data_IF_241283296136
#
_entry.id   IF_241283296136
#
_cell.length_a   1.000
_cell.length_b   1.000
_cell.length_c   1.000
_cell.angle_alpha   90.00
_cell.angle_beta   90.00
_cell.angle_gamma   90.00
#
_symmetry.space_group_name_H-M   'P 1'
#
loop_
_entity.id
_entity.type
_entity.pdbx_description
1 polymer ?
#
# COMPACT_ATOMS: atom_id res chain seq x y z
N UNK A 1 -19.18 -9.30 13.19
CA UNK A 1 -18.57 -9.14 14.36
C UNK A 1 -18.03 -7.69 14.77
N UNK A 2 -17.33 -7.01 16.22
CA UNK A 2 -16.93 -5.87 16.43
C UNK A 2 -15.43 -6.00 15.73
N UNK A 3 -15.00 -7.73 16.01
CA UNK A 3 -13.85 -7.46 15.30
C UNK A 3 -13.26 -6.91 13.90
N UNK A 4 -14.60 -7.67 13.15
CA UNK A 4 -14.29 -7.77 11.78
C UNK A 4 -14.59 -5.72 11.60
N UNK A 5 -15.65 -5.44 11.84
CA UNK A 5 -15.30 -3.48 11.52
C UNK A 5 -14.54 -2.76 12.23
N UNK A 6 -13.55 -3.15 13.76
CA UNK A 6 -12.53 -2.73 13.71
C UNK A 6 -11.45 -2.83 12.73
N UNK A 7 -11.57 -3.64 12.22
CA UNK A 7 -10.27 -3.79 10.59
C UNK A 7 -10.81 -3.42 9.37
N UNK A 8 -11.98 -3.39 9.35
CA UNK A 8 -12.54 -2.56 8.09
C UNK A 8 -12.64 -0.92 8.28
N UNK A 9 -12.58 -0.55 9.50
CA UNK A 9 -12.59 1.23 10.10
C UNK A 9 -10.70 0.85 9.67
N UNK A 10 -9.84 0.65 10.51
CA UNK A 10 -8.57 0.37 10.15
C UNK A 10 -8.23 -0.02 8.63
N UNK A 11 -8.46 -0.78 7.80
CA UNK A 11 -7.54 -0.61 6.52
C UNK A 11 -8.91 0.53 5.57
N UNK A 12 -9.84 0.64 5.99
CA UNK A 12 -10.54 2.47 5.21
C UNK A 12 -9.59 3.32 5.41
N UNK A 13 -9.36 3.61 6.79
CA UNK A 13 -8.20 4.85 7.28
C UNK A 13 -6.85 3.94 6.63
N UNK A 14 -6.20 3.50 6.32
CA UNK A 14 -5.37 2.89 5.90
C UNK A 14 -5.31 3.25 4.07
N UNK A 15 -6.28 3.11 3.49
CA UNK A 15 -6.11 3.35 2.35
C UNK A 15 -6.79 5.07 1.71
N UNK A 16 -7.47 5.85 2.93
CA UNK A 16 -7.67 6.60 2.93
C UNK A 16 -6.13 7.73 2.80
N UNK A 17 -4.87 7.11 3.70
CA UNK A 17 -4.50 7.95 4.10
C UNK A 17 -2.90 7.43 3.88
N UNK A 18 -3.09 7.01 3.07
CA UNK A 18 -1.62 5.47 2.36
C UNK A 18 -0.61 6.93 1.57
N UNK A 19 -0.20 8.12 1.47
CA UNK A 19 0.49 8.63 0.80
C UNK A 19 0.76 9.69 2.09
N UNK A 20 0.23 8.91 3.23
CA UNK A 20 0.87 10.28 4.63
C UNK A 20 1.83 9.52 5.44
N UNK A 21 1.96 9.66 6.64
CA UNK A 21 2.77 9.38 7.41
C UNK A 21 2.23 8.74 8.89
N UNK A 22 1.71 7.40 8.31
CA UNK A 22 0.92 6.67 8.29
C UNK A 22 1.95 5.76 9.40
N UNK A 23 1.46 5.95 11.18
CA UNK A 23 2.14 4.74 12.28
C UNK A 23 0.32 3.66 13.09
N UNK A 24 0.92 2.75 13.25
CA UNK A 24 0.10 1.92 13.97
C UNK A 24 -0.87 2.67 15.17
N UNK A 25 -0.21 3.68 15.97
CA UNK A 25 -0.33 4.33 17.37
C UNK A 25 -1.79 5.19 16.79
N UNK A 26 -1.77 5.65 15.68
CA UNK A 26 -2.60 6.66 14.73
C UNK A 26 -3.89 6.11 14.25
N UNK A 27 -3.91 4.84 13.54
CA UNK A 27 -4.86 4.15 13.37
C UNK A 27 -5.44 3.55 14.20
N UNK A 28 -4.79 2.98 15.37
CA UNK A 28 -5.04 2.31 16.67
C UNK A 28 -6.21 3.82 17.19
N UNK A 29 -5.61 4.55 17.42
CA UNK A 29 -6.40 6.07 18.26
C UNK A 29 -7.95 6.11 16.92
N UNK A 30 -7.85 6.18 16.03
CA UNK A 30 -9.32 6.54 14.80
C UNK A 30 -10.10 5.35 14.96
N UNK A 31 -9.31 3.96 15.33
CA UNK A 31 -10.55 3.06 15.90
C UNK A 31 -11.10 2.94 17.32
N UNK A 32 -10.81 3.63 18.30
CA UNK A 32 -10.86 3.72 19.32
C UNK A 32 -10.16 2.80 20.22
N UNK A 33 -9.31 1.81 20.09
CA UNK A 33 -8.07 0.94 20.41
C UNK A 33 -7.09 0.85 21.51
N UNK A 34 -6.19 0.35 21.78
CA UNK A 34 -4.83 0.47 22.23
C UNK A 34 -4.19 -0.08 20.56
N UNK A 35 -2.91 0.25 20.55
CA UNK A 35 -1.97 -0.46 19.41
C UNK A 35 -1.84 -1.93 19.61
N UNK A 36 -1.83 -2.66 20.76
CA UNK A 36 -1.45 -3.44 21.07
C UNK A 36 -2.80 -4.40 20.48
N UNK A 37 -3.97 -3.92 20.98
CA UNK A 37 -5.21 -4.58 20.58
C UNK A 37 -5.36 -4.96 19.38
N UNK A 38 -5.06 -3.68 18.47
CA UNK A 38 -5.26 -3.62 17.21
C UNK A 38 -4.69 -4.68 16.18
N UNK A 39 -3.34 -4.55 16.56
CA UNK A 39 -2.00 -5.30 16.18
C UNK A 39 -2.51 -6.95 16.26
N UNK A 40 -3.13 -7.36 17.13
CA UNK A 40 -3.05 -8.94 17.86
C UNK A 40 -4.43 -9.00 17.04
N UNK A 41 -5.73 -8.35 16.53
CA UNK A 41 -6.38 -8.91 16.17
C UNK A 41 -6.30 -8.51 14.37
N UNK A 42 -5.67 -7.93 13.92
CA UNK A 42 -5.25 -7.85 12.60
C UNK A 42 -5.33 -8.50 12.05
N UNK A 43 -3.84 -8.96 12.57
CA UNK A 43 -3.07 -10.61 12.68
C UNK A 43 -4.08 -11.81 12.35
N UNK A 44 -4.67 -11.29 13.62
CA UNK A 44 -5.57 -12.94 13.76
C UNK A 44 -7.06 -13.17 12.63
N UNK A 45 -7.46 -11.88 12.21
CA UNK A 45 -8.19 -11.99 11.69
C UNK A 45 -8.06 -11.72 9.64
N UNK A 46 -6.92 -11.00 9.41
CA UNK A 46 -6.27 -11.05 8.10
C UNK A 46 -4.80 -12.02 7.21
N UNK A 47 -4.55 -12.44 8.92
CA UNK A 47 -3.74 -13.39 8.32
C UNK A 47 -1.95 -12.79 8.60
N UNK A 48 -2.16 -11.31 8.18
CA UNK A 48 -0.96 -10.30 7.64
C UNK A 48 -0.68 -9.46 9.12
N UNK A 49 0.70 -9.14 9.30
CA UNK A 49 0.64 -8.27 10.36
C UNK A 49 0.01 -6.79 9.81
N UNK A 50 0.03 -5.95 10.68
CA UNK A 50 -0.63 -4.67 10.26
C UNK A 50 0.73 -3.72 9.20
N UNK A 51 1.81 -4.06 9.85
CA UNK A 51 2.94 -3.15 9.48
C UNK A 51 3.14 -4.01 7.78
N UNK A 52 3.31 -5.53 7.78
CA UNK A 52 3.24 -5.16 6.41
C UNK A 52 1.79 -5.18 5.65
N UNK A 53 1.46 -5.18 6.00
CA UNK A 53 -0.22 -4.89 5.35
C UNK A 53 0.08 -3.16 4.70
N UNK A 54 0.51 -2.51 5.66
CA UNK A 54 0.58 -1.22 5.43
C UNK A 54 1.83 -1.04 3.86
N UNK A 55 2.86 -1.95 4.16
CA UNK A 55 3.93 -1.24 3.28
C UNK A 55 3.85 -2.03 2.10
N UNK A 56 2.95 -3.27 2.19
CA UNK A 56 2.28 -3.56 0.94
C UNK A 56 1.42 -3.05 0.13
N UNK A 57 0.73 -2.24 1.06
CA UNK A 57 -0.18 -1.41 -0.08
C UNK A 57 0.55 -0.17 -0.77
N UNK A 58 1.49 0.41 0.36
CA UNK A 58 1.95 1.61 -0.51
C UNK A 58 2.93 1.46 -1.47
N UNK A 59 3.48 -0.09 -1.38
CA UNK A 59 4.26 0.04 -2.59
C UNK A 59 3.34 -0.59 -3.96
N UNK A 60 2.12 -1.06 -3.91
CA UNK A 60 1.07 -1.51 -4.64
C UNK A 60 0.44 0.51 -5.06
N UNK A 61 -0.16 1.02 -4.37
CA UNK A 61 -0.24 2.01 -4.54
C UNK A 61 0.34 2.84 -5.24
N UNK A 62 1.84 2.83 -4.87
CA UNK A 62 2.76 3.64 -5.60
C UNK A 62 3.39 3.44 -6.93
N UNK A 63 2.95 1.93 -6.86
CA UNK A 63 3.56 1.54 -8.51
C UNK A 63 2.13 1.80 -9.75
N UNK A 64 1.19 2.30 -9.60
CA UNK A 64 0.33 2.54 -10.08
C UNK A 64 0.73 4.48 -10.72
N UNK A 65 1.11 5.29 -9.53
CA UNK A 65 1.86 6.57 -9.62
C UNK A 65 3.05 6.36 -11.07
N UNK A 66 3.71 5.62 -10.59
CA UNK A 66 5.44 5.08 -11.42
C UNK A 66 4.73 4.96 -12.96
N UNK A 67 4.18 4.05 -13.01
CA UNK A 67 2.91 3.92 -14.42
C UNK A 67 2.44 5.08 -15.13
N UNK A 68 1.58 5.83 -13.91
CA UNK A 68 0.50 6.57 -15.12
C UNK A 68 1.47 8.32 -15.25
N UNK A 69 2.33 8.81 -13.80
CA UNK A 69 2.85 9.79 -13.89
C UNK A 69 4.11 9.90 -14.30
N UNK A 70 4.15 9.90 -15.69
CA UNK A 70 5.55 9.76 -16.40
C UNK A 70 5.98 11.03 -16.39
N UNK A 71 6.22 12.42 -16.27
CA UNK A 71 6.29 13.72 -15.86
C UNK A 71 7.00 13.61 -14.46
N UNK A 72 7.03 12.84 -13.46
CA UNK A 72 7.59 12.55 -12.13
C UNK A 72 8.85 11.97 -11.83
N UNK A 73 9.86 12.00 -11.29
CA UNK A 73 10.71 10.72 -11.32
C UNK A 73 10.24 10.07 -10.14
N UNK A 74 10.97 8.75 -10.17
CA UNK A 74 10.71 7.66 -9.39
C UNK A 74 10.94 8.25 -8.03
N UNK A 75 11.81 9.17 -7.71
CA UNK A 75 12.48 9.18 -6.33
C UNK A 75 11.49 10.24 -5.70
N UNK A 76 10.57 11.15 -6.72
CA UNK A 76 9.75 12.28 -6.01
C UNK A 76 8.68 11.11 -5.42
N UNK A 77 7.74 10.27 -6.34
CA UNK A 77 6.85 9.21 -6.02
C UNK A 77 7.52 8.42 -5.11
N UNK A 78 8.97 8.05 -4.48
CA UNK A 78 8.83 7.44 -3.13
C UNK A 78 9.16 8.40 -2.12
N UNK A 79 9.23 9.37 -2.69
CA UNK A 79 9.23 10.53 -1.20
C UNK A 79 7.67 10.46 -0.80
N UNK A 80 7.10 10.41 -1.87
CA UNK A 80 5.57 10.78 -1.28
C UNK A 80 5.20 9.78 -0.22
N UNK A 81 5.33 8.79 -0.43
CA UNK A 81 4.89 7.26 0.29
C UNK A 81 6.18 7.54 1.58
N UNK A 82 7.19 8.68 1.59
CA UNK A 82 8.05 8.15 2.81
C UNK A 82 9.28 7.56 2.91
N UNK A 83 9.24 7.41 1.65
CA UNK A 83 10.85 6.25 1.13
C UNK A 83 11.75 7.29 0.61
N UNK A 84 13.46 6.62 1.01
CA UNK A 84 14.14 7.06 0.17
C UNK A 84 14.35 6.58 -1.44
N UNK A 85 15.07 7.00 -2.21
CA UNK A 85 15.41 6.59 -3.57
C UNK A 85 15.80 4.91 -3.60
N UNK A 86 16.72 4.71 -2.56
CA UNK A 86 17.11 3.67 -2.42
C UNK A 86 16.33 2.23 -1.74
N UNK A 87 15.70 3.27 -0.85
CA UNK A 87 14.83 2.14 -0.01
C UNK A 87 13.66 1.31 -0.79
N UNK A 88 13.44 2.22 -1.69
CA UNK A 88 12.36 2.64 -2.18
C UNK A 88 12.40 1.03 -3.40
N UNK A 89 12.99 1.44 -4.16
CA UNK A 89 13.72 0.32 -5.33
C UNK A 89 14.23 -1.22 -4.78
N UNK A 90 14.48 -0.95 -3.74
CA UNK A 90 14.37 -2.35 -2.98
C UNK A 90 13.45 -2.89 -2.57
N UNK A 91 12.26 -2.55 -2.18
CA UNK A 91 11.13 -2.86 -1.20
C UNK A 91 10.25 -2.99 -2.69
N UNK A 92 10.37 -2.11 -3.63
CA UNK A 92 9.44 -2.45 -5.19
C UNK A 92 9.98 -3.55 -5.87
N UNK A 93 11.46 -3.92 -5.92
CA UNK A 93 11.88 -5.47 -6.62
C UNK A 93 11.51 -6.27 -5.75
N UNK A 94 11.70 -6.18 -4.42
CA UNK A 94 11.09 -7.54 -3.73
C UNK A 94 9.81 -8.00 -3.84
N UNK A 95 8.79 -6.82 -4.33
CA UNK A 95 7.72 -6.95 -4.44
C UNK A 95 6.84 -7.45 -5.70
N UNK A 96 7.65 -6.93 -7.04
CA UNK A 96 7.11 -6.74 -8.33
C UNK A 96 8.31 -7.75 -8.81
N UNK A 97 9.43 -7.87 -8.86
CA UNK A 97 10.65 -8.65 -9.12
C UNK A 97 11.26 -7.93 -10.59
N UNK A 98 11.09 -6.53 -10.43
CA UNK A 98 11.81 -5.32 -11.15
C UNK A 98 11.89 -3.99 -10.49
N UNK A 99 12.97 -3.78 -11.35
CA UNK A 99 12.83 -1.95 -10.62
C UNK A 99 11.68 -1.05 -10.83
N UNK A 100 11.40 0.02 -10.19
CA UNK A 100 10.35 0.86 -10.54
C UNK A 100 10.49 1.55 -11.84
N UNK A 101 12.16 1.71 -12.84
CA UNK A 101 12.36 2.58 -13.56
C UNK A 101 12.26 1.18 -14.85
N UNK A 102 12.53 -0.19 -14.66
CA UNK A 102 12.03 -1.13 -15.20
C UNK A 102 10.51 -1.47 -15.57
N UNK A 103 10.06 -1.29 -14.64
CA UNK A 103 8.54 -1.30 -14.28
C UNK A 103 7.87 -0.35 -15.42
N UNK A 104 8.30 0.58 -15.20
CA UNK A 104 7.58 2.25 -15.71
C UNK A 104 7.87 1.74 -17.48
N UNK A 105 9.41 1.30 -17.74
CA UNK A 105 9.08 1.25 -19.53
C UNK A 105 8.60 0.48 -19.97
N UNK A 106 8.16 -1.03 -19.21
CA UNK A 106 7.31 -2.26 -19.51
C UNK A 106 5.84 -1.70 -20.09
N UNK A 107 5.48 -1.04 -19.06
CA UNK A 107 4.08 -0.92 -18.73
C UNK A 107 3.95 0.52 -19.20
N UNK A 108 5.08 1.42 -19.80
CA UNK A 108 4.35 2.38 -20.70
C UNK A 108 3.68 1.85 -22.07
N UNK A 109 4.67 0.47 -22.74
CA UNK A 109 4.31 0.00 -23.75
C UNK A 109 2.80 -0.83 -24.09
N UNK A 110 2.80 -1.18 -22.56
CA UNK A 110 1.97 -2.60 -22.86
C UNK A 110 0.45 -2.04 -22.61
N UNK A 111 -0.02 -2.86 -22.81
CA UNK A 111 -1.66 -2.74 -22.49
C UNK A 111 -2.02 -2.33 -20.86
N UNK A 112 -2.84 -1.43 -21.01
CA UNK A 112 -2.95 -0.57 -19.55
C UNK A 112 -4.21 -1.18 -19.38
N UNK A 113 -4.80 -1.72 -19.63
CA UNK A 113 -6.05 -2.69 -19.58
C UNK A 113 -5.45 -3.78 -18.38
N UNK A 114 -4.39 -4.70 -18.21
CA UNK A 114 -3.75 -5.26 -17.82
C UNK A 114 -3.30 -5.05 -16.11
N UNK A 115 -2.87 -3.70 -16.17
CA UNK A 115 -2.66 -2.99 -14.72
C UNK A 115 -3.90 -2.78 -14.10
N UNK A 116 -4.63 -1.91 -14.74
CA UNK A 116 -5.81 -1.77 -14.24
C UNK A 116 -6.68 -2.94 -13.26
N UNK A 117 -6.50 -3.85 -14.32
CA UNK A 117 -7.35 -5.04 -13.69
C UNK A 117 -6.95 -5.75 -12.40
N UNK A 118 -5.92 -5.47 -12.96
CA UNK A 118 -4.65 -6.03 -11.63
C UNK A 118 -4.83 -5.59 -10.14
N UNK A 119 -5.28 -4.01 -10.16
CA UNK A 119 -5.33 -3.15 -9.25
C UNK A 119 -6.91 -3.22 -8.65
N UNK A 120 -7.78 -3.17 -9.86
CA UNK A 120 -9.21 -3.26 -9.35
C UNK A 120 -9.29 -4.58 -8.46
N UNK A 121 -8.46 -5.77 -8.68
CA UNK A 121 -8.96 -6.82 -8.64
C UNK A 121 -8.14 -6.78 -7.07
N UNK A 122 -6.98 -6.11 -6.40
CA UNK A 122 -6.02 -6.05 -5.22
C UNK A 122 -7.39 -5.35 -4.49
N UNK A 123 -8.23 -4.01 -4.74
CA UNK A 123 -9.00 -3.17 -4.34
C UNK A 123 -10.19 -3.86 -3.87
N UNK A 124 -10.37 -4.64 -4.73
CA UNK A 124 -11.85 -4.72 -4.45
C UNK A 124 -11.66 -6.34 -2.96
N UNK A 125 -10.80 -6.86 -3.12
CA UNK A 125 -10.08 -8.00 -2.14
C UNK A 125 -10.36 -7.38 -0.73
N UNK A 126 -9.43 -5.67 -0.85
CA UNK A 126 -9.83 -5.11 0.79
C UNK A 126 -11.07 -4.32 1.08
N UNK A 127 -11.72 -3.85 0.06
CA UNK A 127 -12.90 -3.51 0.22
C UNK A 127 -14.10 -4.16 0.80
N UNK A 128 -14.13 -5.64 0.52
CA UNK A 128 -15.09 -6.43 0.87
C UNK A 128 -14.50 -6.80 2.68
#
# INVERSE_FOLDING_TARGET
MIENQIINNAINFIFSHIDEDLNVETIAEFCGYSKFYLTRIFKAETGESIYSFIKRVKIEQSAWRVKIEQGRSISEIAEDYGYSASNYATLFKEHFEKSPAQFRKENSESAAAGFFTGRENTLETYEE
#
